data_IF_917818178459
#
_entry.id   IF_917818178459
#
_cell.length_a   1.000
_cell.length_b   1.000
_cell.length_c   1.000
_cell.angle_alpha   90.00
_cell.angle_beta   90.00
_cell.angle_gamma   90.00
#
_symmetry.space_group_name_H-M   'P 1'
#
loop_
_entity.id
_entity.type
_entity.pdbx_description
1 polymer ?
#
# COMPACT_ATOMS: atom_id res chain seq x y z
N UNK A 1 17.77 32.98 0.45
CA UNK A 1 16.44 32.21 0.20
C UNK A 1 15.04 33.14 -0.50
N UNK A 2 14.47 32.34 -1.63
CA UNK A 2 13.07 33.55 -1.96
C UNK A 2 12.23 32.98 -0.60
N UNK A 3 11.54 34.27 -0.18
CA UNK A 3 10.44 34.70 0.90
C UNK A 3 9.30 34.06 0.48
N UNK A 4 9.16 33.92 -0.61
CA UNK A 4 7.69 33.17 -1.78
C UNK A 4 8.06 31.86 -2.13
N UNK A 5 9.05 30.59 -1.63
CA UNK A 5 8.87 29.63 -1.91
C UNK A 5 8.23 29.14 -0.80
N UNK A 6 7.01 28.34 -1.15
CA UNK A 6 6.79 27.13 -0.38
C UNK A 6 7.31 26.45 0.35
N UNK A 7 7.60 26.02 1.50
CA UNK A 7 8.44 24.94 2.13
C UNK A 7 8.31 23.46 2.13
N UNK A 8 7.25 23.59 1.62
CA UNK A 8 6.20 22.24 1.48
C UNK A 8 5.84 21.88 0.19
N UNK A 9 6.46 22.26 -0.73
CA UNK A 9 6.46 22.38 -2.44
C UNK A 9 7.70 21.18 -2.52
N UNK A 10 7.31 20.13 -3.21
CA UNK A 10 7.56 19.19 -3.75
C UNK A 10 8.54 19.46 -5.07
N UNK A 11 9.98 19.62 -4.91
CA UNK A 11 10.72 19.62 -6.13
C UNK A 11 11.39 18.35 -6.65
N UNK A 12 11.34 18.03 -8.01
CA UNK A 12 12.29 16.98 -8.73
C UNK A 12 13.74 17.18 -8.50
N UNK A 13 14.35 15.77 -7.88
CA UNK A 13 15.30 16.05 -7.81
C UNK A 13 16.30 15.50 -9.35
N UNK A 14 16.81 16.75 -10.22
CA UNK A 14 16.93 16.58 -11.31
C UNK A 14 17.82 15.69 -12.31
N UNK A 15 19.02 15.66 -11.02
CA UNK A 15 19.91 14.34 -11.62
C UNK A 15 19.20 12.68 -11.67
N UNK A 16 18.49 12.64 -10.29
CA UNK A 16 17.89 11.31 -10.45
C UNK A 16 16.79 11.39 -11.30
N UNK A 17 16.08 12.11 -11.98
CA UNK A 17 15.30 12.04 -13.21
C UNK A 17 15.70 12.00 -14.28
N UNK A 18 17.02 12.32 -15.01
CA UNK A 18 17.38 12.29 -16.07
C UNK A 18 17.48 10.55 -16.90
N UNK A 19 16.97 9.83 -15.96
CA UNK A 19 16.67 8.15 -16.27
C UNK A 19 15.00 8.14 -16.36
N UNK A 20 14.64 9.27 -16.27
CA UNK A 20 13.26 9.10 -16.89
C UNK A 20 13.01 10.17 -17.95
N UNK A 21 13.60 10.87 -19.11
CA UNK A 21 13.19 11.82 -19.35
C UNK A 21 12.91 11.11 -21.16
N UNK A 22 12.56 10.33 -20.90
CA UNK A 22 11.58 9.57 -22.49
C UNK A 22 10.21 10.13 -22.89
N UNK A 23 9.80 9.92 -24.24
CA UNK A 23 8.38 10.55 -24.30
C UNK A 23 7.26 9.79 -24.37
N UNK A 24 6.02 10.30 -23.57
CA UNK A 24 5.20 10.04 -23.22
C UNK A 24 4.44 9.19 -24.47
N UNK A 25 4.63 7.74 -24.13
CA UNK A 25 3.91 6.78 -25.58
C UNK A 25 2.24 7.13 -25.28
N UNK A 26 2.24 7.43 -26.23
CA UNK A 26 0.30 6.98 -26.40
C UNK A 26 0.13 5.21 -26.39
N UNK A 27 -1.81 5.33 -25.94
CA UNK A 27 -2.15 4.42 -25.75
C UNK A 27 -2.26 2.79 -25.28
N UNK A 28 -1.14 2.40 -26.85
CA UNK A 28 -1.15 1.19 -27.26
C UNK A 28 -0.07 0.46 -27.33
N UNK A 29 1.17 1.09 -26.83
CA UNK A 29 2.57 0.41 -26.66
C UNK A 29 3.08 -0.39 -25.71
N UNK A 30 3.55 -1.72 -25.95
CA UNK A 30 4.41 -2.84 -25.10
C UNK A 30 5.16 -2.13 -24.25
N UNK A 31 5.92 -2.55 -23.02
CA UNK A 31 6.68 -1.75 -22.62
C UNK A 31 8.50 -2.83 -23.12
N UNK A 32 8.93 -2.58 -24.36
CA UNK A 32 9.48 -3.23 -25.53
C UNK A 32 10.93 -2.44 -25.18
N UNK A 33 11.83 -3.31 -24.57
CA UNK A 33 13.26 -3.40 -25.14
C UNK A 33 14.25 -1.85 -25.00
N UNK A 34 13.81 -0.87 -23.97
CA UNK A 34 14.76 0.35 -23.97
C UNK A 34 13.80 1.47 -23.97
N UNK A 35 12.34 2.00 -23.99
CA UNK A 35 11.48 2.74 -24.18
C UNK A 35 11.53 3.39 -22.68
N UNK A 36 12.20 4.51 -22.46
CA UNK A 36 11.80 5.23 -21.05
C UNK A 36 10.40 5.48 -20.52
N UNK A 37 9.35 4.58 -21.14
CA UNK A 37 7.86 5.05 -21.39
C UNK A 37 7.55 4.91 -19.47
N UNK A 38 6.81 6.30 -19.20
CA UNK A 38 5.94 6.06 -17.90
C UNK A 38 5.10 4.83 -17.84
N UNK A 39 5.59 4.68 -16.55
CA UNK A 39 4.91 3.75 -15.56
C UNK A 39 5.43 2.46 -16.02
N UNK A 40 6.39 2.04 -16.69
CA UNK A 40 7.07 0.54 -17.13
C UNK A 40 7.88 0.25 -15.94
N UNK A 41 7.09 -0.23 -15.31
CA UNK A 41 7.96 -0.26 -13.66
C UNK A 41 8.03 -2.35 -13.74
N UNK A 42 7.88 -3.12 -14.58
CA UNK A 42 7.84 -4.18 -14.49
C UNK A 42 6.49 -5.12 -14.27
N UNK A 43 7.01 -6.25 -14.73
CA UNK A 43 5.66 -7.53 -14.04
C UNK A 43 5.89 -7.77 -12.71
N UNK A 44 4.81 -7.68 -11.92
CA UNK A 44 4.22 -8.20 -10.57
C UNK A 44 3.39 -9.54 -10.62
N UNK A 45 4.02 -10.60 -10.92
CA UNK A 45 3.14 -11.69 -10.76
C UNK A 45 2.34 -12.27 -9.83
N UNK A 46 1.12 -12.62 -10.35
CA UNK A 46 -0.37 -13.06 -9.32
C UNK A 46 0.30 -14.09 -8.48
N UNK A 47 0.26 -13.91 -7.09
CA UNK A 47 0.61 -14.78 -6.49
C UNK A 47 -0.41 -16.24 -6.03
N UNK A 48 -0.32 -17.68 -6.33
CA UNK A 48 -0.91 -18.15 -5.98
C UNK A 48 -1.81 -18.68 -4.63
N UNK A 49 -1.77 -17.82 -3.49
CA UNK A 49 -1.63 -17.85 -2.37
C UNK A 49 -2.62 -16.62 -1.73
N UNK A 50 -3.77 -16.80 -1.27
CA UNK A 50 -4.40 -15.65 -0.25
C UNK A 50 -2.93 -15.19 1.06
N UNK A 51 -2.95 -13.93 0.42
CA UNK A 51 -1.95 -13.24 1.58
C UNK A 51 -2.80 -12.42 3.17
N UNK A 52 -2.48 -13.01 3.94
CA UNK A 52 -3.61 -12.45 5.06
C UNK A 52 -2.60 -11.34 5.61
N UNK A 53 -3.39 -10.89 6.44
CA UNK A 53 -2.67 -9.30 7.23
C UNK A 53 -3.10 -7.94 6.56
N UNK A 54 -2.34 -7.95 6.64
CA UNK A 54 -2.17 -6.22 5.93
C UNK A 54 -2.24 -5.98 4.54
N UNK A 55 -0.83 -7.25 4.08
CA UNK A 55 -0.52 -6.97 2.59
C UNK A 55 -2.11 -7.23 1.90
N UNK A 56 -2.78 -8.36 2.51
CA UNK A 56 -3.67 -8.99 1.60
C UNK A 56 -4.95 -7.87 1.61
N UNK A 57 -4.87 -7.10 2.84
CA UNK A 57 -5.69 -6.20 2.32
C UNK A 57 -5.51 -5.08 1.66
N UNK A 58 -4.37 -4.73 1.58
CA UNK A 58 -3.53 -3.48 0.68
C UNK A 58 -4.06 -3.91 -0.76
N UNK A 59 -3.13 -5.65 -1.27
CA UNK A 59 -3.81 -5.57 -2.21
C UNK A 59 -4.96 -5.48 -2.82
N UNK A 60 -5.96 -6.07 -2.09
CA UNK A 60 -7.41 -6.14 -2.06
C UNK A 60 -8.19 -4.50 -2.23
N UNK A 61 -7.50 -3.40 -1.50
CA UNK A 61 -8.03 -2.03 -1.22
C UNK A 61 -7.41 -1.49 -2.57
N UNK A 62 -6.00 -1.88 -3.50
CA UNK A 62 -5.79 -1.15 -4.36
C UNK A 62 -6.71 -1.91 -5.76
N UNK A 63 -6.88 -2.98 -5.79
CA UNK A 63 -7.93 -3.66 -6.74
C UNK A 63 -9.21 -3.05 -7.01
N UNK A 64 -9.67 -2.15 -5.82
CA UNK A 64 -11.08 -1.73 -6.05
C UNK A 64 -11.18 -0.83 -7.29
N UNK A 65 -12.38 -1.44 -8.11
CA UNK A 65 -12.70 -0.47 -9.51
C UNK A 65 -12.73 0.87 -9.07
N UNK A 66 -13.07 1.43 -8.10
CA UNK A 66 -13.55 2.80 -8.19
C UNK A 66 -12.59 3.43 -8.00
N UNK A 67 -11.06 3.28 -7.13
CA UNK A 67 -9.78 3.40 -7.51
C UNK A 67 -8.95 3.45 -8.59
N UNK A 68 -9.21 2.75 -9.54
CA UNK A 68 -8.77 2.70 -11.14
C UNK A 68 -9.21 3.59 -11.79
N UNK A 69 -10.91 4.53 -11.65
CA UNK A 69 -11.54 5.24 -12.41
C UNK A 69 -10.72 6.52 -11.74
N UNK A 70 -10.17 7.08 -10.80
CA UNK A 70 -9.71 7.65 -10.29
C UNK A 70 -8.37 8.33 -11.00
N UNK A 71 -7.74 7.62 -11.65
CA UNK A 71 -6.55 7.10 -12.11
C UNK A 71 -6.08 8.54 -13.43
N UNK A 72 -7.65 8.49 -14.36
CA UNK A 72 -7.51 9.54 -15.27
C UNK A 72 -7.31 11.16 -14.63
N UNK A 73 -7.98 11.00 -13.63
CA UNK A 73 -8.14 12.27 -13.01
C UNK A 73 -7.17 12.33 -12.03
N UNK A 74 -6.44 11.80 -11.46
CA UNK A 74 -5.23 11.57 -10.48
C UNK A 74 -3.80 11.90 -11.72
N UNK A 75 -4.13 11.36 -12.39
CA UNK A 75 -2.62 11.69 -13.92
C UNK A 75 -2.39 12.64 -14.02
N UNK A 76 -3.46 13.57 -14.22
CA UNK A 76 -3.43 15.07 -14.32
C UNK A 76 -2.68 15.64 -13.20
N UNK A 77 -1.98 17.06 -13.20
CA UNK A 77 -1.57 17.80 -12.31
C UNK A 77 -2.51 18.51 -12.10
N UNK A 78 -4.17 19.25 -12.28
CA UNK A 78 -4.71 19.41 -12.19
C UNK A 78 -5.39 19.20 -11.01
N UNK A 79 -5.25 17.57 -10.83
CA UNK A 79 -5.97 16.95 -9.51
C UNK A 79 -5.86 17.34 -8.20
N UNK A 80 -6.72 18.08 -7.58
CA UNK A 80 -6.65 18.54 -5.93
C UNK A 80 -5.01 17.96 -5.27
N UNK A 81 -5.15 16.28 -5.37
CA UNK A 81 -4.26 16.06 -4.63
C UNK A 81 -2.79 16.23 -5.20
N UNK A 82 -2.61 16.15 -5.98
CA UNK A 82 -1.72 16.40 -7.06
C UNK A 82 -1.55 17.81 -6.64
N UNK A 83 -2.39 18.94 -7.28
CA UNK A 83 -1.61 20.48 -7.11
C UNK A 83 -1.29 20.76 -5.36
N UNK A 84 -1.83 19.67 -3.88
CA UNK A 84 -1.21 19.73 -2.74
C UNK A 84 0.20 18.65 -2.70
N UNK A 85 0.71 18.49 -3.80
CA UNK A 85 2.18 17.60 -3.43
C UNK A 85 3.02 18.68 -4.29
N UNK A 86 2.88 18.88 -5.64
CA UNK A 86 3.87 19.78 -6.36
C UNK A 86 3.51 21.18 -6.84
N UNK A 87 1.94 21.71 -5.94
CA UNK A 87 1.60 23.15 -6.42
C UNK A 87 1.00 23.20 -7.24
N UNK A 88 0.06 24.29 -7.59
CA UNK A 88 -1.21 24.70 -8.88
C UNK A 88 -0.05 24.99 -10.27
N UNK A 89 1.11 25.22 -10.10
CA UNK A 89 1.70 25.60 -11.54
C UNK A 89 2.05 24.22 -12.02
N UNK A 90 2.32 22.68 -11.54
CA UNK A 90 3.00 22.04 -11.79
C UNK A 90 2.34 21.32 -13.60
N UNK A 91 3.07 21.06 -14.35
CA UNK A 91 2.57 20.20 -15.58
C UNK A 91 2.24 18.79 -15.33
N UNK A 92 1.48 17.99 -16.15
CA UNK A 92 1.23 16.86 -16.32
C UNK A 92 2.53 15.92 -16.09
N UNK A 93 3.33 16.47 -16.78
CA UNK A 93 5.09 15.51 -17.43
C UNK A 93 5.51 15.59 -15.97
N UNK A 94 5.77 16.59 -15.53
CA UNK A 94 6.77 17.05 -13.99
C UNK A 94 5.62 15.88 -12.99
N UNK A 95 4.61 15.62 -13.07
CA UNK A 95 3.96 15.01 -12.37
C UNK A 95 4.36 13.52 -12.19
N UNK A 96 4.02 12.91 -14.07
CA UNK A 96 4.11 11.39 -14.01
C UNK A 96 5.56 11.07 -13.97
N UNK A 97 6.71 12.07 -14.28
CA UNK A 97 7.94 12.08 -14.22
C UNK A 97 8.15 11.75 -12.47
N UNK A 98 7.65 12.67 -11.76
CA UNK A 98 8.42 12.29 -10.14
C UNK A 98 7.55 11.18 -9.88
N UNK A 99 6.34 10.86 -10.13
CA UNK A 99 5.62 9.62 -9.69
C UNK A 99 6.38 8.20 -9.73
N UNK A 100 6.25 8.40 -11.46
CA UNK A 100 7.25 7.11 -11.84
C UNK A 100 8.55 6.99 -11.21
N UNK A 101 9.53 7.97 -10.52
CA UNK A 101 10.39 8.08 -9.95
C UNK A 101 10.73 7.51 -8.39
N UNK A 102 9.71 8.09 -7.99
CA UNK A 102 9.36 7.70 -6.61
C UNK A 102 8.89 5.87 -6.62
N UNK A 103 7.85 5.59 -7.20
CA UNK A 103 7.75 3.95 -7.25
C UNK A 103 8.42 3.27 -7.88
N UNK A 104 9.63 3.25 -8.65
CA UNK A 104 10.52 2.95 -9.35
C UNK A 104 11.92 2.58 -8.07
N UNK A 105 11.90 4.17 -7.29
CA UNK A 105 12.95 4.40 -6.04
C UNK A 105 12.15 3.40 -5.26
N UNK A 106 10.87 3.28 -4.92
CA UNK A 106 10.16 2.59 -3.96
C UNK A 106 10.47 0.78 -4.32
N UNK A 107 10.32 0.53 -5.52
CA UNK A 107 10.46 -1.06 -5.87
C UNK A 107 11.91 -1.30 -5.87
N UNK A 108 12.83 -0.33 -5.98
CA UNK A 108 14.06 -0.81 -6.14
C UNK A 108 14.95 -1.06 -4.91
N UNK A 109 13.78 -0.91 -3.60
CA UNK A 109 14.53 -0.94 -2.65
C UNK A 109 14.77 -2.14 -2.01
N UNK A 110 15.79 -2.78 -1.82
CA UNK A 110 16.45 -4.34 -1.43
C UNK A 110 15.95 -4.81 -0.08
N UNK A 111 15.77 -4.04 0.93
CA UNK A 111 15.34 -4.32 2.00
C UNK A 111 15.52 -3.33 3.08
N UNK A 112 14.68 -2.82 4.14
CA UNK A 112 14.81 -1.82 5.33
C UNK A 112 15.27 -2.91 6.67
N UNK A 113 16.12 -2.63 7.39
CA UNK A 113 16.45 -2.91 8.48
C UNK A 113 16.59 -1.37 9.40
N UNK A 114 15.88 -1.76 10.92
CA UNK A 114 15.86 -0.95 11.96
C UNK A 114 17.62 -1.41 12.40
N UNK A 115 18.46 -0.39 13.37
CA UNK A 115 19.45 -0.45 13.90
C UNK A 115 18.91 0.08 15.58
N UNK A 116 19.21 -1.52 16.10
CA UNK A 116 18.46 -0.98 17.86
C UNK A 116 19.94 -1.84 18.75
N UNK A 117 20.20 -0.82 20.06
CA UNK A 117 21.34 -1.94 20.53
C UNK A 117 20.96 -3.41 21.03
N UNK A 118 19.95 -4.19 20.81
CA UNK A 118 19.55 -5.41 20.72
C UNK A 118 19.99 -6.35 19.53
N UNK A 119 20.88 -5.36 18.10
CA UNK A 119 21.19 -5.66 17.01
C UNK A 119 19.97 -5.43 16.33
N UNK A 120 19.90 -5.51 14.45
CA UNK A 120 19.58 -5.53 13.75
C UNK A 120 18.05 -6.31 13.67
N UNK A 121 16.88 -5.03 13.28
CA UNK A 121 15.83 -6.18 12.88
C UNK A 121 15.20 -5.53 11.38
N UNK A 122 14.33 -6.67 11.03
CA UNK A 122 14.31 -6.44 9.80
C UNK A 122 12.60 -5.78 9.64
N UNK A 123 12.28 -4.88 9.03
CA UNK A 123 10.94 -4.15 8.45
C UNK A 123 10.54 -4.52 7.47
N UNK A 124 11.29 -4.49 6.36
CA UNK A 124 11.02 -4.94 4.84
C UNK A 124 12.00 -5.07 3.80
N UNK A 125 11.69 -5.86 2.93
CA UNK A 125 11.85 -6.64 2.03
C UNK A 125 11.27 -6.42 0.59
N UNK A 126 12.48 -6.67 -0.27
CA UNK A 126 11.63 -5.98 -2.40
C UNK A 126 10.48 -7.07 -2.01
N UNK A 127 10.92 -8.47 -1.66
CA UNK A 127 9.59 -9.46 -1.83
C UNK A 127 8.21 -9.38 -1.37
N UNK A 128 8.43 -7.99 -0.66
CA UNK A 128 7.18 -7.79 0.15
C UNK A 128 6.31 -6.75 -0.78
N UNK A 129 6.72 -6.63 -1.98
CA UNK A 129 6.47 -6.05 -3.25
C UNK A 129 5.34 -6.84 -3.72
N UNK A 130 5.98 -7.52 -4.23
CA UNK A 130 4.79 -8.95 -4.89
C UNK A 130 4.00 -9.36 -3.76
N UNK A 131 4.00 -9.09 -2.51
CA UNK A 131 2.87 -9.84 -1.94
C UNK A 131 1.96 -8.31 -1.58
N UNK A 132 2.40 -7.57 -1.92
CA UNK A 132 1.55 -5.96 -1.34
C UNK A 132 0.87 -5.53 -2.68
N UNK A 133 1.31 -6.61 -4.34
CA UNK A 133 0.56 -6.75 -5.38
C UNK A 133 0.33 -7.99 -6.12
N UNK A 134 -0.17 -8.49 -5.11
CA UNK A 134 0.06 -10.27 -5.41
C UNK A 134 -1.11 -10.72 -5.93
N UNK A 135 -1.85 -9.53 -6.66
CA UNK A 135 -2.80 -9.99 -7.78
C UNK A 135 -2.67 -9.53 -9.35
N UNK A 136 -1.17 -9.53 -9.16
CA UNK A 136 -0.06 -9.23 -10.39
C UNK A 136 -0.30 -7.95 -10.99
N UNK A 137 0.52 -7.15 -11.62
CA UNK A 137 0.16 -5.91 -11.94
C UNK A 137 1.25 -6.19 -13.48
N UNK A 138 0.98 -6.18 -14.74
CA UNK A 138 1.65 -5.88 -15.69
C UNK A 138 1.80 -4.84 -16.00
N UNK A 139 3.29 -4.60 -17.00
CA UNK A 139 3.58 -3.55 -17.33
C UNK A 139 3.20 -2.98 -18.70
N UNK A 140 2.55 -1.65 -19.08
CA UNK A 140 3.03 -1.20 -18.14
C UNK A 140 1.51 -0.68 -17.20
N UNK A 141 1.82 0.01 -15.91
CA UNK A 141 1.27 -0.23 -14.55
C UNK A 141 -0.09 0.64 -15.07
N UNK A 142 -0.01 2.05 -15.77
CA UNK A 142 -1.10 2.77 -15.82
C UNK A 142 -2.01 2.35 -16.92
N UNK A 143 -2.10 1.07 -17.55
CA UNK A 143 -3.15 0.54 -18.58
C UNK A 143 -3.94 -0.82 -18.00
N UNK A 144 -3.83 -1.00 -16.37
CA UNK A 144 -4.42 -1.98 -15.71
C UNK A 144 -5.19 -1.37 -14.51
N UNK A 145 -6.25 -1.82 -14.31
CA UNK A 145 -7.11 -1.56 -13.19
C UNK A 145 -6.09 -1.90 -12.16
N UNK A 146 -5.76 -2.51 -11.86
CA UNK A 146 -4.80 -3.26 -10.37
C UNK A 146 -3.19 -2.08 -10.68
N UNK A 147 -2.74 -1.80 -11.61
CA UNK A 147 -1.87 -0.95 -11.49
C UNK A 147 -2.06 0.51 -11.52
N UNK A 148 -3.07 1.00 -12.28
CA UNK A 148 -3.78 2.18 -11.89
C UNK A 148 -4.12 2.83 -10.46
N UNK A 149 -4.98 1.53 -9.58
CA UNK A 149 -5.12 1.57 -8.60
C UNK A 149 -3.94 2.09 -7.42
N UNK A 150 -3.21 1.02 -7.86
CA UNK A 150 -1.60 1.07 -6.86
C UNK A 150 -0.91 2.53 -7.25
N UNK A 151 -1.28 3.01 -8.32
CA UNK A 151 -0.57 4.46 -8.56
C UNK A 151 -1.37 5.68 -7.70
N UNK A 152 -2.74 4.92 -7.95
CA UNK A 152 -3.33 6.43 -7.38
C UNK A 152 -3.29 6.10 -5.49
N UNK A 153 -3.22 4.62 -5.13
CA UNK A 153 -2.93 4.92 -3.69
C UNK A 153 -1.59 5.05 -3.23
N UNK A 154 -0.43 4.82 -4.27
CA UNK A 154 1.00 5.96 -3.93
C UNK A 154 0.76 7.29 -4.03
N UNK A 155 -0.09 7.44 -4.79
CA UNK A 155 -0.40 9.32 -4.89
C UNK A 155 -0.90 9.51 -3.32
N UNK A 156 -1.57 8.87 -2.84
CA UNK A 156 -2.13 8.84 -1.34
C UNK A 156 -1.11 8.74 0.03
N UNK A 157 -0.77 7.86 -0.41
CA UNK A 157 0.39 7.92 0.77
C UNK A 157 1.62 8.97 0.20
N UNK A 158 2.09 9.43 -0.89
CA UNK A 158 3.18 10.29 -0.86
C UNK A 158 2.62 11.79 -0.25
N UNK A 159 1.50 11.92 -0.66
CA UNK A 159 0.45 13.26 0.19
C UNK A 159 0.66 12.97 1.37
N UNK A 160 0.45 11.98 2.44
CA UNK A 160 0.05 11.36 3.82
C UNK A 160 1.68 12.02 4.06
N UNK A 161 3.19 11.59 3.38
CA UNK A 161 4.49 11.62 3.78
C UNK A 161 4.95 12.83 3.88
N UNK A 162 3.96 13.82 3.29
CA UNK A 162 4.13 15.04 3.33
C UNK A 162 3.97 15.93 4.41
N UNK A 163 3.04 15.24 5.09
CA UNK A 163 2.67 15.81 6.66
C UNK A 163 1.74 16.52 6.59
N UNK A 164 1.23 16.88 7.86
CA UNK A 164 0.00 17.93 7.87
C UNK A 164 0.26 18.66 9.37
N UNK A 165 1.01 19.94 9.11
CA UNK A 165 1.57 20.77 9.75
C UNK A 165 0.72 22.21 10.52
N UNK A 166 0.72 22.40 11.66
CA UNK A 166 -0.25 24.01 12.08
C UNK A 166 0.44 24.91 11.07
N UNK A 167 -0.54 25.70 10.77
CA UNK A 167 -0.74 26.00 9.94
C UNK A 167 0.05 25.94 8.37
N UNK A 168 0.14 24.74 7.93
CA UNK A 168 0.15 24.48 6.35
C UNK A 168 -1.31 24.41 5.75
N UNK A 169 -1.53 24.50 4.22
CA UNK A 169 -2.37 23.53 3.44
C UNK A 169 -3.13 22.97 4.42
N UNK A 170 -4.00 22.91 4.79
CA UNK A 170 -5.44 21.70 5.07
C UNK A 170 -5.80 20.89 3.75
N UNK A 171 -5.45 19.36 4.19
CA UNK A 171 -5.65 18.49 3.43
C UNK A 171 -7.40 18.82 2.72
N UNK A 172 -7.53 19.04 1.25
CA UNK A 172 -9.01 19.42 0.86
C UNK A 172 -9.82 18.16 0.60
N UNK A 173 -10.89 18.88 1.04
CA UNK A 173 -12.37 17.66 0.84
C UNK A 173 -12.31 16.45 0.19
N UNK A 174 -11.49 16.98 -0.81
CA UNK A 174 -11.38 16.08 -2.59
C UNK A 174 -10.34 15.01 -1.80
N UNK A 175 -8.86 15.29 -1.57
CA UNK A 175 -8.45 14.81 -1.07
C UNK A 175 -8.94 13.85 -0.12
N UNK A 176 -9.16 14.18 0.79
CA UNK A 176 -9.72 13.32 2.05
C UNK A 176 -10.50 12.26 1.53
N UNK A 177 -11.72 12.22 0.97
CA UNK A 177 -12.94 11.94 0.44
C UNK A 177 -11.89 10.12 -0.98
N UNK A 178 -10.67 11.01 -1.39
CA UNK A 178 -10.05 9.94 -2.22
C UNK A 178 -9.13 9.42 -1.09
N UNK A 179 -8.47 9.45 -0.31
CA UNK A 179 -7.27 9.02 0.24
C UNK A 179 -7.77 8.06 1.63
N UNK A 180 -8.85 8.83 2.17
CA UNK A 180 -9.02 8.21 3.75
C UNK A 180 -9.07 6.57 3.94
N UNK A 181 -9.58 6.14 3.17
CA UNK A 181 -9.92 4.72 3.13
C UNK A 181 -8.41 4.05 3.41
N UNK A 182 -7.13 4.64 1.87
CA UNK A 182 -6.16 3.91 1.79
C UNK A 182 -5.34 4.90 3.46
N UNK A 183 -6.00 5.47 3.75
CA UNK A 183 -4.56 6.39 4.84
C UNK A 183 -4.95 5.09 6.26
N UNK A 184 -6.58 4.93 6.18
CA UNK A 184 -6.76 4.31 7.51
C UNK A 184 -6.47 3.08 7.43
N UNK A 185 -6.44 2.19 6.25
CA UNK A 185 -5.44 0.70 5.84
C UNK A 185 -4.11 0.78 6.68
N UNK A 186 -3.64 1.94 5.84
CA UNK A 186 -2.03 1.82 6.44
C UNK A 186 -1.64 2.47 7.21
N UNK A 187 -2.38 2.90 8.55
CA UNK A 187 -1.99 3.36 9.78
C UNK A 187 -0.98 2.74 10.44
N UNK A 188 -0.22 3.38 11.02
CA UNK A 188 0.35 2.12 11.85
C UNK A 188 -0.27 2.80 13.61
N UNK A 189 -0.46 1.05 13.51
CA UNK A 189 -1.77 1.04 14.73
C UNK A 189 -0.06 0.81 16.04
N UNK A 190 -0.41 1.76 17.76
CA UNK A 190 0.39 1.22 18.19
C UNK A 190 -0.25 0.52 19.46
N UNK A 191 -0.12 -0.78 20.15
CA UNK A 191 -1.01 -1.49 20.74
C UNK A 191 -1.49 -0.10 22.55
N UNK A 192 -2.07 -0.39 23.03
CA UNK A 192 -2.89 0.50 23.85
C UNK A 192 -2.30 -0.16 24.75
N UNK A 193 -1.86 0.95 26.35
CA UNK A 193 -1.04 0.37 26.99
C UNK A 193 -1.99 -0.33 28.24
N UNK A 194 -1.29 -1.42 28.81
CA UNK A 194 -2.38 -2.58 29.76
C UNK A 194 -3.38 -1.39 30.66
N UNK A 195 -4.14 -1.99 31.44
CA UNK A 195 -4.99 -0.96 32.41
C UNK A 195 -4.22 -1.05 33.41
N UNK A 196 -3.51 0.05 33.94
CA UNK A 196 -2.82 0.58 35.17
C UNK A 196 -1.07 0.53 34.45
N UNK A 197 -1.02 0.33 33.48
CA UNK A 197 0.56 1.33 32.72
C UNK A 197 0.44 2.32 32.49
N UNK A 198 1.27 3.13 33.11
CA UNK A 198 1.19 4.73 32.90
C UNK A 198 1.44 4.89 31.64
N UNK A 199 1.45 6.46 31.02
CA UNK A 199 1.66 6.90 29.57
C UNK A 199 3.13 6.74 29.91
N UNK A 200 4.09 6.16 28.68
CA UNK A 200 5.41 5.91 28.77
C UNK A 200 5.78 6.84 27.50
N UNK A 201 6.94 7.97 28.16
CA UNK A 201 7.57 8.64 26.84
C UNK A 201 8.46 7.72 25.97
N UNK A 202 8.15 7.61 24.68
CA UNK A 202 8.90 6.65 23.58
C UNK A 202 10.27 7.50 22.68
N UNK A 203 11.31 7.32 23.45
CA UNK A 203 12.57 8.13 23.31
C UNK A 203 12.72 7.02 21.69
N UNK A 204 12.96 5.89 21.44
CA UNK A 204 14.23 5.35 20.62
C UNK A 204 13.71 4.32 19.67
N UNK A 205 13.47 4.15 18.68
CA UNK A 205 12.89 3.38 17.59
C UNK A 205 12.56 2.36 17.80
N UNK A 206 13.73 1.39 19.16
CA UNK A 206 13.41 0.32 19.17
C UNK A 206 12.24 0.25 20.36
N UNK A 207 11.97 1.59 21.34
CA UNK A 207 10.89 1.33 22.01
C UNK A 207 9.65 1.40 21.18
N UNK A 208 9.51 2.27 19.79
CA UNK A 208 8.58 2.56 19.08
C UNK A 208 8.09 1.21 18.42
N UNK A 209 9.17 0.53 17.69
CA UNK A 209 8.94 -1.04 17.18
C UNK A 209 8.42 -2.11 18.20
N UNK A 210 8.69 -1.84 19.54
CA UNK A 210 8.00 -2.43 20.22
C UNK A 210 6.51 -2.45 20.55
N UNK A 211 6.09 -1.01 20.49
CA UNK A 211 4.60 -1.09 20.20
C UNK A 211 3.81 -1.13 19.46
N UNK A 212 4.16 -1.71 18.28
CA UNK A 212 3.71 -1.93 17.11
C UNK A 212 3.21 -3.19 17.49
N UNK A 213 1.86 -3.71 17.24
CA UNK A 213 1.25 -5.20 17.70
C UNK A 213 1.66 -6.13 16.59
N UNK A 214 1.88 -7.46 17.04
CA UNK A 214 2.21 -8.67 15.99
C UNK A 214 0.97 -8.69 15.35
N UNK A 215 1.62 -9.37 14.20
CA UNK A 215 0.02 -9.17 13.10
C UNK A 215 -1.07 -9.89 13.84
N UNK A 216 -2.59 -9.80 14.32
CA UNK A 216 -3.54 -9.98 15.08
C UNK A 216 -4.30 -10.86 13.86
N UNK A 217 -3.75 -10.74 12.63
CA UNK A 217 -4.47 -11.49 11.04
C UNK A 217 -3.70 -12.44 10.67
N UNK A 218 -2.72 -13.10 11.53
CA UNK A 218 -1.64 -14.54 11.32
C UNK A 218 -0.60 -14.21 10.04
N UNK A 219 -0.84 -12.96 9.86
CA UNK A 219 0.27 -12.59 8.50
C UNK A 219 1.60 -12.56 8.97
N UNK A 220 2.46 -12.95 8.43
CA UNK A 220 4.24 -12.78 8.61
C UNK A 220 5.24 -11.46 8.59
N UNK A 221 4.32 -10.36 7.85
CA UNK A 221 4.90 -9.27 8.58
C UNK A 221 4.51 -8.75 9.47
N UNK A 222 5.42 -8.66 10.57
CA UNK A 222 5.36 -7.62 12.07
C UNK A 222 5.03 -5.79 10.91
N UNK A 223 5.92 -5.88 10.73
CA UNK A 223 5.76 -4.41 10.32
C UNK A 223 5.72 -4.20 9.26
N UNK A 224 4.28 -4.62 8.40
CA UNK A 224 4.34 -4.85 7.10
C UNK A 224 3.84 -3.20 6.55
N UNK A 225 2.84 -2.48 7.17
CA UNK A 225 2.39 -0.82 7.11
C UNK A 225 3.85 -0.11 7.01
N UNK A 226 4.52 -0.39 8.36
CA UNK A 226 5.80 0.33 8.43
C UNK A 226 6.61 0.71 7.34
N UNK A 227 7.03 -0.55 6.57
CA UNK A 227 7.82 -1.37 5.85
C UNK A 227 7.12 -0.38 4.39
N UNK A 228 5.96 -0.81 4.41
CA UNK A 228 5.71 -0.29 2.86
C UNK A 228 5.29 1.63 3.04
N UNK A 229 5.42 2.31 3.78
CA UNK A 229 5.60 3.57 3.86
C UNK A 229 7.07 4.00 3.82
N UNK A 230 8.05 3.38 4.65
CA UNK A 230 9.59 3.34 4.53
C UNK A 230 9.79 3.77 2.99
N UNK A 231 9.42 2.14 2.59
CA UNK A 231 9.74 2.23 0.81
C UNK A 231 9.10 3.04 0.14
N UNK A 232 8.38 3.97 0.10
CA UNK A 232 7.75 4.79 -0.89
C UNK A 232 8.43 6.15 -0.04
N UNK A 233 9.34 6.45 1.17
CA UNK A 233 9.88 7.20 1.64
C UNK A 233 11.08 7.50 1.31
N UNK A 234 11.52 6.17 1.25
CA UNK A 234 13.03 5.86 0.33
C UNK A 234 13.08 6.52 -1.04
N UNK A 235 12.04 6.40 -2.16
CA UNK A 235 11.53 6.57 -3.19
C UNK A 235 11.55 7.87 -3.36
N UNK A 236 11.09 8.56 -2.46
CA UNK A 236 10.73 10.54 -2.47
C UNK A 236 12.07 10.83 -1.78
N UNK A 237 12.70 10.31 -1.18
CA UNK A 237 14.16 10.76 -0.61
C UNK A 237 14.92 11.05 -1.81
N UNK A 238 14.95 9.61 -2.42
CA UNK A 238 15.63 10.10 -4.11
C UNK A 238 15.34 11.24 -5.26
N UNK A 239 13.99 10.70 -5.07
CA UNK A 239 13.43 11.61 -6.32
C UNK A 239 13.19 13.12 -6.03
N UNK A 240 12.62 12.90 -4.63
CA UNK A 240 12.26 14.83 -4.20
C UNK A 240 13.16 15.55 -3.82
N UNK A 241 13.33 17.01 -3.93
CA UNK A 241 13.81 18.37 -3.12
C UNK A 241 13.20 18.70 -2.71
N UNK A 242 13.00 18.72 -1.41
CA UNK A 242 12.04 19.77 -0.04
C UNK A 242 12.97 19.77 1.15
N UNK A 243 12.54 21.58 1.48
CA UNK A 243 13.03 21.86 2.54
C UNK A 243 12.65 21.47 3.93
N UNK A 244 11.40 20.87 3.63
CA UNK A 244 10.94 20.20 5.05
C UNK A 244 10.91 18.67 5.24
N UNK A 245 11.37 18.16 6.01
CA UNK A 245 11.18 16.34 6.36
C UNK A 245 9.81 15.94 6.42
N UNK A 246 10.01 14.57 5.52
CA UNK A 246 9.04 14.43 5.72
C UNK A 246 8.70 13.62 6.73
N UNK A 247 6.89 13.23 7.22
CA UNK A 247 6.33 12.67 8.04
C UNK A 247 5.51 11.84 8.35
N UNK A 248 5.51 11.12 9.31
CA UNK A 248 4.41 9.93 9.31
C UNK A 248 3.35 10.63 10.57
N UNK A 249 3.59 11.15 10.77
CA UNK A 249 2.26 12.18 12.25
C UNK A 249 1.22 11.59 11.73
N UNK A 250 0.68 11.28 10.08
CA UNK A 250 -0.96 11.80 9.99
C UNK A 250 -1.08 10.17 10.14
N UNK A 251 -0.47 9.62 10.10
CA UNK A 251 -0.78 7.97 9.48
C UNK A 251 0.02 7.23 11.33
N UNK A 252 -0.12 7.67 12.14
CA UNK A 252 0.50 6.79 13.38
C UNK A 252 -1.01 7.23 14.46
N UNK A 253 -1.39 6.03 14.54
CA UNK A 253 -2.14 6.04 15.99
C UNK A 253 -1.25 5.70 16.96
N UNK A 254 -1.25 7.15 17.97
CA UNK A 254 -0.24 6.98 18.61
C UNK A 254 -0.92 6.54 20.28
N UNK A 255 -2.20 5.96 20.10
CA UNK A 255 -3.02 6.06 21.48
C UNK A 255 -2.90 6.88 22.43
N UNK A 256 -2.44 6.57 23.37
CA UNK A 256 -2.19 7.14 24.81
C UNK A 256 -0.47 7.26 24.93
N UNK A 257 0.26 6.74 24.16
CA UNK A 257 1.91 7.15 24.23
C UNK A 257 2.49 8.39 23.65
N UNK A 258 3.17 8.94 24.44
CA UNK A 258 4.29 10.07 23.84
C UNK A 258 5.07 9.91 23.33
N UNK A 259 5.13 10.17 22.26
CA UNK A 259 5.94 9.85 21.09
C UNK A 259 6.75 11.10 20.40
N UNK A 260 6.73 11.88 21.38
CA UNK A 260 7.48 13.51 21.03
C UNK A 260 9.34 13.52 21.48
N UNK A 261 9.48 12.44 22.23
CA UNK A 261 10.66 12.45 22.54
C UNK A 261 11.34 11.75 21.72
N UNK A 262 10.84 11.10 20.59
CA UNK A 262 11.68 10.28 19.49
C UNK A 262 12.07 11.43 18.50
N UNK A 263 13.42 11.28 17.74
CA UNK A 263 14.07 12.19 16.64
C UNK A 263 13.69 11.84 15.49
N UNK A 264 14.24 12.77 14.71
CA UNK A 264 14.31 12.67 13.59
C UNK A 264 14.89 10.95 12.82
N UNK A 265 14.25 10.65 11.98
CA UNK A 265 15.11 9.50 11.08
C UNK A 265 15.54 9.13 9.68
N UNK A 266 16.48 8.80 9.60
CA UNK A 266 17.11 8.62 7.98
C UNK A 266 17.24 6.80 7.63
N UNK A 267 16.85 7.14 6.67
CA UNK A 267 17.46 6.02 5.79
C UNK A 267 18.58 5.71 5.23
N UNK A 268 19.47 5.84 5.52
CA UNK A 268 21.31 5.14 5.11
C UNK A 268 21.08 3.83 4.87
N UNK A 269 21.11 3.96 3.19
CA UNK A 269 21.13 2.84 2.29
C UNK A 269 19.88 2.02 2.42
N UNK A 270 20.16 0.75 3.52
CA UNK A 270 19.19 -0.09 3.97
C UNK A 270 18.65 -0.16 5.16
N UNK A 271 19.25 0.89 6.54
CA UNK A 271 19.96 1.00 7.87
C UNK A 271 18.64 2.61 8.09
N UNK A 272 17.56 2.35 8.66
CA UNK A 272 16.65 2.99 9.50
C UNK A 272 17.44 3.43 10.55
N UNK A 273 17.99 4.77 10.60
CA UNK A 273 18.28 5.04 12.22
C UNK A 273 17.46 6.56 12.81
N UNK A 274 17.11 6.50 14.11
CA UNK A 274 16.50 7.50 14.88
C UNK A 274 17.43 8.05 15.65
N UNK A 275 18.28 9.62 14.84
CA UNK A 275 19.20 9.83 16.34
C UNK A 275 18.13 11.21 16.93
N UNK A 276 18.52 11.20 18.09
CA UNK A 276 17.40 12.37 19.22
C UNK A 276 17.83 13.82 18.53
N UNK A 277 18.82 13.98 17.77
CA UNK A 277 19.45 15.00 17.17
C UNK A 277 18.83 16.01 16.05
N UNK A 278 17.98 16.95 16.57
CA UNK A 278 17.65 17.85 15.18
C UNK A 278 18.21 18.71 15.20
N UNK A 279 19.97 19.18 14.93
CA UNK A 279 20.58 20.23 14.84
C UNK A 279 21.35 19.77 13.46
N UNK A 280 21.58 18.35 12.86
CA UNK A 280 21.99 18.38 11.66
C UNK A 280 20.96 19.02 10.39
N UNK A 281 21.08 19.76 9.25
CA UNK A 281 19.99 20.24 8.65
C UNK A 281 20.34 19.53 7.16
N UNK A 282 20.43 17.95 7.39
CA UNK A 282 20.56 16.98 6.71
C UNK A 282 18.26 17.11 5.59
N UNK A 283 18.24 17.44 4.98
CA UNK A 283 17.26 17.26 3.76
C UNK A 283 16.37 16.22 3.56
N UNK A 284 16.84 14.85 4.23
CA UNK A 284 16.38 13.79 4.15
C UNK A 284 15.71 13.18 5.15
N UNK A 285 14.96 13.27 6.10
CA UNK A 285 14.55 13.27 7.42
C UNK A 285 13.25 12.13 7.36
N UNK A 286 12.84 12.20 7.96
CA UNK A 286 11.44 11.21 8.34
C UNK A 286 11.06 11.63 9.92
N UNK A 287 10.15 12.50 10.33
CA UNK A 287 9.58 12.23 11.20
C UNK A 287 8.78 11.45 11.60
N UNK A 288 8.75 10.25 12.10
CA UNK A 288 7.59 9.88 12.64
C UNK A 288 6.47 10.12 13.82
N UNK A 289 6.79 11.13 14.16
CA UNK A 289 5.31 11.70 14.91
C UNK A 289 6.59 13.00 15.56
N UNK A 290 5.38 14.11 15.54
CA UNK A 290 5.41 15.16 15.65
C UNK A 290 4.41 15.93 16.56
N UNK A 291 4.41 16.47 17.68
CA UNK A 291 3.42 17.09 19.12
C UNK A 291 2.72 18.33 18.39
N UNK A 292 1.17 18.30 18.10
CA UNK A 292 0.19 19.17 17.67
C UNK A 292 0.04 19.40 16.49
N UNK A 293 0.57 18.19 16.04
CA UNK A 293 0.08 17.84 14.09
C UNK A 293 -1.39 16.87 13.73
N UNK A 294 -1.79 16.95 13.00
CA UNK A 294 -3.20 16.39 13.15
C UNK A 294 -2.61 15.23 12.01
N UNK A 295 -3.72 14.33 12.66
CA UNK A 295 -3.96 12.88 11.68
C UNK A 295 -4.66 12.60 10.84
N UNK A 296 -4.53 12.17 9.82
CA UNK A 296 -5.13 12.24 8.46
C UNK A 296 -6.42 11.22 8.41
N UNK A 297 -6.04 10.04 9.40
CA UNK A 297 -7.39 9.44 9.36
C UNK A 297 -8.90 10.00 10.49
N UNK A 298 -10.11 9.59 10.06
CA UNK A 298 -11.08 9.87 10.75
C UNK A 298 -10.85 8.75 11.71
N UNK A 299 -10.79 9.17 13.38
CA UNK A 299 -10.73 7.85 14.96
C UNK A 299 -12.13 7.32 14.07
N UNK A 300 -12.07 5.89 13.48
CA UNK A 300 -13.27 4.96 14.05
C UNK A 300 -13.77 5.43 14.97
N UNK A 301 -15.19 5.86 14.61
CA UNK A 301 -16.24 6.55 15.96
C UNK A 301 -16.03 5.42 16.66
N UNK A 302 -15.30 5.87 18.23
CA UNK A 302 -14.91 4.82 19.14
C UNK A 302 -16.40 4.41 19.41
N UNK A 303 -16.77 2.91 19.29
CA UNK A 303 -18.16 2.46 19.61
C UNK A 303 -18.66 3.03 20.55
N UNK A 304 -19.60 3.85 20.35
CA UNK A 304 -20.57 4.46 21.54
C UNK A 304 -20.93 3.50 22.14
N UNK A 305 -20.28 2.88 23.15
CA UNK A 305 -20.48 1.87 24.25
C UNK A 305 -21.59 1.15 23.90
N UNK A 306 -21.83 0.05 24.33
CA UNK A 306 -22.53 -0.96 24.15
C UNK A 306 -24.26 -0.30 24.56
N UNK A 307 -24.82 0.21 22.88
CA UNK A 307 -25.75 0.26 22.47
C UNK A 307 -26.77 -1.03 23.24
N UNK A 308 -26.97 -1.46 24.76
CA UNK A 308 -28.23 -1.62 24.95
C UNK A 308 -28.60 -2.76 24.68
N UNK A 309 -27.86 -4.00 25.09
CA UNK A 309 -29.04 -5.37 25.07
C UNK A 309 -30.42 -4.87 24.60
N UNK A 310 -31.01 -4.33 23.93
CA UNK A 310 -32.88 -4.63 24.05
C UNK A 310 -32.68 -6.03 24.28
N UNK A 311 -33.18 -5.90 25.24
CA UNK A 311 -34.07 -7.78 26.28
C UNK A 311 -34.73 -8.04 24.61
N UNK A 312 -34.59 -8.70 23.34
CA UNK A 312 -35.34 -9.10 22.78
C UNK A 312 -36.45 -9.99 23.97
N UNK A 313 -37.77 -10.02 24.87
CA UNK A 313 -38.72 -10.27 24.68
C UNK A 313 -38.61 -11.09 24.50
N UNK A 314 -38.60 -12.91 25.01
CA UNK A 314 -38.69 -13.76 24.30
C UNK A 314 -40.21 -14.56 24.13
N UNK A 315 -40.89 -13.80 22.92
CA UNK A 315 -42.55 -13.91 22.85
C UNK A 315 -42.12 -15.48 22.13
N UNK A 316 -42.89 -16.29 23.42
CA UNK A 316 -43.66 -17.33 23.73
C UNK A 316 -44.18 -17.83 22.84
N UNK A 317 -44.17 -18.67 21.56
CA UNK A 317 -45.55 -19.08 20.62
C UNK A 317 -46.52 -20.03 21.63
N UNK A 318 -47.25 -19.16 21.90
CA UNK A 318 -48.24 -20.39 22.47
C UNK A 318 -49.21 -21.13 21.38
N UNK A 319 -49.22 -22.49 21.66
CA UNK A 319 -50.58 -23.28 21.14
C UNK A 319 -50.74 -23.67 19.77
N UNK A 320 -50.46 -24.80 19.13
CA UNK A 320 -51.48 -25.42 18.63
C UNK A 320 -52.73 -25.07 18.74
N UNK A 321 -53.84 -24.87 17.33
CA UNK A 321 -54.88 -25.62 16.72
C UNK A 321 -55.46 -25.13 15.17
N UNK A 322 -54.86 -26.08 14.47
CA UNK A 322 -56.07 -27.00 14.31
C UNK A 322 -56.97 -26.09 13.30
N UNK A 323 -56.72 -26.52 11.91
CA UNK A 323 -57.65 -27.08 10.50
C UNK A 323 -57.12 -27.36 9.46
N UNK A 324 -57.51 -29.22 9.65
CA UNK A 324 -57.40 -29.82 8.22
C UNK A 324 -59.00 -29.25 7.25
N UNK A 325 -58.78 -28.88 5.92
CA UNK A 325 -59.39 -29.27 5.10
C UNK A 325 -59.15 -29.41 3.73
N UNK A 326 -59.74 -30.73 3.48
CA UNK A 326 -59.65 -30.86 1.88
C UNK A 326 -60.24 -30.05 1.16
N UNK A 327 -60.33 -29.52 0.23
CA UNK A 327 -61.00 -29.08 -1.03
C UNK A 327 -60.98 -29.36 -2.12
N UNK A 328 -61.97 -29.69 -2.88
CA UNK A 328 -61.80 -31.47 -4.07
C UNK A 328 -61.69 -30.80 -5.39
N UNK A 329 -60.64 -31.16 -5.79
CA UNK A 329 -60.56 -30.99 -7.43
C UNK A 329 -62.20 -31.40 -8.67
N UNK A 330 -62.53 -30.41 -8.90
CA UNK A 330 -63.34 -30.96 -10.52
C UNK A 330 -63.26 -29.85 -11.43
N UNK A 331 -63.08 -30.17 -12.24
CA UNK A 331 -62.78 -29.13 -13.69
C UNK A 331 -64.29 -29.17 -14.65
N UNK A 332 -63.56 -27.04 -15.42
CA UNK A 332 -64.37 -26.97 -16.28
C UNK A 332 -64.21 -25.31 -16.57
N UNK A 333 -63.46 -25.61 -18.04
CA UNK A 333 -63.17 -25.09 -18.98
C UNK A 333 -64.63 -23.33 -19.34
N UNK A 334 -63.38 -22.93 -20.14
CA UNK A 334 -64.22 -21.49 -21.25
C UNK A 334 -63.73 -20.18 -20.51
N UNK A 335 -62.95 -19.27 -21.38
CA UNK A 335 -62.82 -17.84 -21.98
C UNK A 335 -63.99 -16.62 -21.22
N UNK A 336 -63.23 -15.55 -20.89
CA UNK A 336 -63.05 -14.81 -21.50
C UNK A 336 -62.41 -13.68 -20.62
N UNK A 337 -61.82 -12.77 -22.04
CA UNK A 337 -60.38 -11.29 -21.69
C UNK A 337 -60.91 -10.79 -20.20
N UNK A 338 -60.16 -10.58 -19.05
CA UNK A 338 -59.82 -8.93 -18.66
C UNK A 338 -58.45 -8.66 -18.80
N UNK A 339 -57.87 -7.85 -19.38
CA UNK A 339 -56.72 -6.92 -19.06
C UNK A 339 -56.62 -6.22 -17.72
N UNK A 340 -56.21 -7.20 -16.78
CA UNK A 340 -55.95 -6.70 -15.64
C UNK A 340 -54.36 -6.44 -14.99
N UNK A 341 -53.89 -5.09 -14.76
CA UNK A 341 -52.90 -4.89 -14.43
C UNK A 341 -52.01 -5.47 -13.40
N UNK A 342 -51.31 -6.19 -13.65
CA UNK A 342 -50.89 -7.18 -13.11
C UNK A 342 -49.47 -6.53 -12.51
N UNK A 343 -49.73 -6.27 -11.00
CA UNK A 343 -48.32 -6.25 -10.33
C UNK A 343 -46.91 -7.28 -10.67
N UNK A 344 -45.93 -6.38 -10.51
CA UNK A 344 -45.11 -7.70 -11.05
C UNK A 344 -44.85 -8.71 -10.06
N UNK A 345 -45.15 -10.44 -9.95
CA UNK A 345 -45.07 -11.08 -9.20
C UNK A 345 -43.48 -11.57 -8.98
N UNK A 346 -43.17 -10.80 -8.28
CA UNK A 346 -41.86 -10.88 -7.43
C UNK A 346 -41.41 -12.18 -7.23
N UNK A 347 -42.51 -13.51 -6.95
CA UNK A 347 -41.90 -14.38 -7.12
C UNK A 347 -40.86 -15.17 -8.11
N UNK A 348 -41.29 -15.11 -9.65
CA UNK A 348 -41.45 -15.61 -11.02
C UNK A 348 -39.08 -14.72 -10.98
N UNK A 349 -39.10 -13.81 -10.92
CA UNK A 349 -37.67 -13.03 -10.94
C UNK A 349 -36.83 -13.99 -9.95
N UNK A 350 -37.13 -13.99 -8.59
CA UNK A 350 -36.18 -14.82 -7.71
C UNK A 350 -35.66 -16.28 -8.25
N UNK A 351 -36.84 -17.22 -8.66
CA UNK A 351 -36.51 -18.28 -9.38
C UNK A 351 -36.09 -18.50 -10.19
N UNK A 352 -35.89 -17.22 -11.29
CA UNK A 352 -35.02 -17.04 -12.50
C UNK A 352 -33.77 -17.29 -11.91
N UNK A 353 -33.76 -16.48 -11.31
CA UNK A 353 -31.65 -15.81 -11.18
C UNK A 353 -31.32 -16.92 -10.18
N UNK A 354 -31.96 -17.81 -9.00
CA UNK A 354 -31.50 -18.73 -8.58
C UNK A 354 -30.80 -20.07 -9.55
N UNK A 355 -31.57 -20.61 -10.58
CA UNK A 355 -31.67 -21.45 -11.54
C UNK A 355 -30.37 -21.02 -12.52
N UNK A 356 -30.06 -19.51 -12.60
CA UNK A 356 -29.24 -19.40 -13.48
C UNK A 356 -27.86 -19.41 -12.83
N UNK A 357 -27.72 -19.09 -11.32
CA UNK A 357 -26.80 -19.74 -10.86
C UNK A 357 -26.46 -20.78 -10.35
N UNK A 358 -27.09 -21.75 -10.08
CA UNK A 358 -27.36 -23.21 -10.43
C UNK A 358 -26.84 -24.09 -11.22
N UNK A 359 -27.04 -23.44 -12.64
CA UNK A 359 -26.34 -23.48 -13.85
C UNK A 359 -24.85 -23.31 -14.56
N UNK A 360 -24.50 -21.95 -13.56
CA UNK A 360 -23.08 -21.81 -13.67
C UNK A 360 -22.23 -22.57 -12.53
N UNK A 361 -22.84 -22.74 -11.91
CA UNK A 361 -22.02 -23.89 -10.80
C UNK A 361 -22.47 -25.23 -11.09
N UNK A 362 -23.04 -25.79 -11.51
CA UNK A 362 -22.43 -27.00 -12.59
C UNK A 362 -21.46 -26.91 -13.40
N UNK A 363 -21.86 -26.16 -14.37
CA UNK A 363 -21.04 -26.05 -15.52
C UNK A 363 -19.51 -25.84 -14.84
N UNK A 364 -19.20 -25.14 -13.96
CA UNK A 364 -17.78 -25.02 -13.15
C UNK A 364 -17.02 -26.41 -12.44
N UNK A 365 -17.93 -26.86 -11.70
CA UNK A 365 -17.79 -28.17 -11.41
C UNK A 365 -17.27 -29.57 -12.79
N UNK A 366 -18.03 -29.19 -13.41
CA UNK A 366 -17.62 -30.38 -14.41
C UNK A 366 -16.11 -29.72 -14.99
N UNK A 367 -15.88 -28.62 -15.51
CA UNK A 367 -14.41 -27.74 -15.90
C UNK A 367 -13.65 -28.09 -14.93
N UNK A 368 -13.88 -28.21 -13.76
CA UNK A 368 -12.80 -28.23 -12.79
C UNK A 368 -12.35 -29.87 -12.76
N UNK A 369 -13.26 -31.09 -12.83
CA UNK A 369 -12.80 -32.36 -12.66
C UNK A 369 -12.27 -32.74 -14.00
N UNK A 370 -12.73 -31.68 -15.63
CA UNK A 370 -11.73 -32.43 -16.60
C UNK A 370 -10.36 -31.87 -16.86
N UNK A 371 -10.62 -30.86 -16.30
CA UNK A 371 -9.22 -29.86 -16.43
C UNK A 371 -7.97 -29.67 -14.94
N UNK A 372 -8.61 -30.63 -14.20
CA UNK A 372 -7.97 -30.55 -12.78
C UNK A 372 -6.84 -31.97 -12.75
N UNK A 373 -6.65 -32.64 -13.84
CA UNK A 373 -6.10 -33.73 -13.51
C UNK A 373 -4.51 -33.39 -14.54
N UNK A 374 -4.03 -32.53 -14.96
CA UNK A 374 -3.07 -32.59 -15.98
C UNK A 374 -1.69 -32.27 -15.74
N UNK A 375 -1.86 -31.91 -13.89
CA UNK A 375 -0.80 -31.47 -13.53
C UNK A 375 -0.25 -32.35 -11.96
N UNK A 376 -0.08 -33.62 -12.37
CA UNK A 376 0.61 -34.59 -11.23
C UNK A 376 1.09 -35.71 -12.18
N UNK A 377 2.12 -35.44 -12.59
CA UNK A 377 3.38 -36.41 -13.22
C UNK A 377 4.82 -35.33 -13.81
N UNK A 378 5.26 -35.26 -12.72
CA UNK A 378 7.27 -34.67 -13.00
C UNK A 378 7.91 -34.96 -11.50
N UNK A 379 7.63 -36.09 -10.71
CA UNK A 379 8.62 -36.36 -9.91
C UNK A 379 8.67 -37.89 -9.68
N UNK A 380 9.50 -38.34 -10.68
CA UNK A 380 10.49 -39.50 -10.40
C UNK A 380 11.42 -39.68 -11.45
N UNK A 381 12.96 -39.97 -11.14
CA UNK A 381 14.15 -40.24 -12.24
C UNK A 381 15.04 -39.13 -12.03
N UNK A 382 15.97 -38.74 -11.80
CA UNK A 382 16.75 -39.94 -12.19
C UNK A 382 17.92 -39.78 -11.11
N UNK A 383 18.70 -40.84 -9.86
CA UNK A 383 19.80 -40.76 -9.99
C UNK A 383 21.47 -40.70 -10.76
N UNK A 384 22.29 -40.07 -10.74
CA UNK A 384 23.72 -40.31 -10.99
C UNK A 384 23.91 -39.61 -12.75
N UNK A 385 24.82 -38.77 -11.93
CA UNK A 385 26.35 -39.21 -12.65
C UNK A 385 27.37 -37.80 -12.53
N UNK A 386 28.62 -37.92 -11.69
CA UNK A 386 29.89 -37.28 -11.27
C UNK A 386 29.87 -35.90 -12.80
N UNK A 387 30.06 -34.38 -11.83
CA UNK A 387 29.96 -33.78 -12.51
C UNK A 387 31.52 -32.96 -11.51
N UNK A 388 31.95 -33.55 -12.23
CA UNK A 388 33.72 -32.12 -11.52
C UNK A 388 33.45 -31.16 -11.84
N UNK A 389 33.50 -30.36 -10.39
CA UNK A 389 33.40 -29.10 -10.22
C UNK A 389 35.54 -28.39 -10.53
N UNK A 390 35.66 -28.00 -11.74
CA UNK A 390 36.53 -26.98 -11.89
C UNK A 390 36.26 -26.04 -11.25
N UNK A 391 36.78 -26.01 -10.35
CA UNK A 391 37.13 -24.66 -10.15
C UNK A 391 38.43 -23.93 -10.72
N UNK A 392 37.64 -22.86 -11.61
CA UNK A 392 38.66 -22.17 -12.56
C UNK A 392 39.12 -20.75 -11.73
N UNK A 393 40.37 -21.27 -11.42
CA UNK A 393 41.21 -20.09 -10.28
C UNK A 393 41.41 -19.13 -11.58
N UNK A 394 40.38 -18.41 -11.31
CA UNK A 394 40.93 -16.40 -11.94
C UNK A 394 41.78 -15.89 -11.47
N UNK A 395 43.08 -16.08 -11.38
CA UNK A 395 44.55 -15.66 -10.97
C UNK A 395 44.57 -13.70 -11.47
N UNK A 396 43.91 -12.80 -10.19
CA UNK A 396 43.68 -12.26 -10.47
C UNK A 396 45.08 -10.81 -10.60
N UNK A 397 45.28 -10.82 -11.80
CA UNK A 397 46.56 -9.99 -11.98
C UNK A 397 46.79 -8.96 -11.45
N UNK A 398 48.03 -8.60 -11.16
CA UNK A 398 48.01 -7.33 -9.77
C UNK A 398 47.89 -6.03 -10.77
N UNK A 399 46.58 -5.21 -10.25
CA UNK A 399 46.86 -3.59 -10.29
C UNK A 399 47.95 -3.14 -9.74
N UNK A 400 48.70 -2.48 -10.11
CA UNK A 400 49.79 -1.49 -9.98
C UNK A 400 49.13 -0.61 -9.00
N UNK A 401 49.48 -0.20 -7.67
CA UNK A 401 49.02 1.08 -7.90
C UNK A 401 49.89 2.43 -8.36
N UNK A 402 48.88 3.48 -8.97
CA UNK A 402 49.94 4.81 -9.62
C UNK A 402 50.95 5.45 -8.14
N UNK A 403 52.20 4.94 -9.28
CA UNK A 403 53.16 6.34 -8.28
C UNK A 403 52.51 7.77 -8.48
N UNK A 404 53.26 8.00 -6.95
CA UNK A 404 53.10 9.59 -7.24
C UNK A 404 51.51 10.14 -6.52
N UNK A 405 51.89 10.28 -5.41
CA UNK A 405 51.41 11.71 -3.89
C UNK A 405 52.32 11.64 -2.78
N UNK A 406 52.66 11.99 -2.94
CA UNK A 406 53.97 13.17 -1.85
C UNK A 406 52.55 13.18 -0.52
N UNK A 407 52.96 12.82 0.56
CA UNK A 407 52.44 13.43 1.76
C UNK A 407 52.44 14.84 1.71
N UNK A 408 51.25 15.55 2.37
CA UNK A 408 51.59 17.21 2.83
C UNK A 408 52.78 16.92 4.31
N UNK A 409 53.39 18.29 4.14
CA UNK A 409 54.40 18.29 5.41
C UNK A 409 53.69 18.65 6.87
N UNK A 410 54.15 17.84 7.49
CA UNK A 410 53.65 18.17 8.79
C UNK A 410 54.25 19.46 9.33
N UNK A 411 52.75 20.54 9.65
CA UNK A 411 53.42 21.68 10.21
C UNK A 411 53.29 21.71 11.78
N UNK A 412 54.95 21.52 11.93
CA UNK A 412 54.69 21.81 13.46
C UNK A 412 54.07 23.33 13.92
N UNK A 413 53.35 23.32 15.09
CA UNK A 413 52.81 24.74 15.56
C UNK A 413 53.46 24.77 17.08
N UNK A 414 54.30 25.51 16.71
CA UNK A 414 55.26 26.09 18.49
C UNK A 414 53.97 27.05 18.99
#
# INVERSE_FOLDING_TARGET
MNPHQDPWRVRINGPATQEYEGPIAGDTGACDGGSRRPFCLGTFGSGSHAVAGFLGKWAAEVEKRDLSKEWHAVSNASHRVVEEILGKSSDHYEWKKLLMCIVSGALGLRRVKADLPSGEVEIWEQANWQLALNKGIQSPWNQQAAGQGALVALTCLIRALLGNRRGGPEVSQGTEELCQNLWSLVKINTRQPDQGETTKDIKSLGQFLNLLPENPEGGSLRYGSLGLLLSIYYGMNKCCKREAPFELTGLVDKGSWELGGMGACTINQDVLSCSGDYSQRDQNRLTIWKAGSSVLFSKTPQKIGDQELIQLEEVSPESEGDFMRPVKVSPKTDQSGSQSSSKPDVGGMIGGLVGVILAVASVYGISRVYFGRSRRNSRRGIAGRDSEVYIRYEKSQGAYPPEGRTPPNKVEIE
#
